data_IF_860388709957
#
_entry.id   IF_860388709957
#
_cell.length_a   1.000
_cell.length_b   1.000
_cell.length_c   1.000
_cell.angle_alpha   90.00
_cell.angle_beta   90.00
_cell.angle_gamma   90.00
#
_symmetry.space_group_name_H-M   'P 1'
#
loop_
_entity.id
_entity.type
_entity.pdbx_description
1 polymer ?
#
# COMPACT_ATOMS: atom_id res chain seq x y z
N UNK A 1 -2.22 18.77 -22.56
CA UNK A 1 -1.51 18.11 -21.03
C UNK A 1 0.14 18.65 -21.43
N UNK A 2 1.16 18.79 -20.57
CA UNK A 2 2.72 18.33 -20.86
C UNK A 2 2.97 17.20 -20.97
N UNK A 3 3.70 16.43 -21.30
CA UNK A 3 4.41 15.38 -20.86
C UNK A 3 4.72 14.88 -19.64
N UNK A 4 5.28 16.28 -18.69
CA UNK A 4 5.46 16.00 -17.41
C UNK A 4 3.90 15.65 -16.72
N UNK A 5 3.04 16.41 -16.88
CA UNK A 5 1.77 16.19 -16.44
C UNK A 5 1.10 14.85 -16.88
N UNK A 6 1.34 14.28 -17.98
CA UNK A 6 1.24 13.05 -18.55
C UNK A 6 2.22 11.63 -17.25
N UNK A 7 3.19 11.93 -17.67
CA UNK A 7 4.02 10.93 -16.77
C UNK A 7 3.92 11.38 -15.31
N UNK A 8 3.01 11.86 -14.66
CA UNK A 8 3.15 12.24 -13.26
C UNK A 8 1.49 10.94 -13.17
N UNK A 9 0.25 11.58 -13.79
CA UNK A 9 -0.65 10.88 -13.51
C UNK A 9 -0.48 9.08 -13.99
N UNK A 10 -0.07 9.33 -15.14
CA UNK A 10 0.15 7.30 -15.06
C UNK A 10 1.17 7.12 -13.94
N UNK A 11 2.33 7.60 -13.08
CA UNK A 11 2.82 6.93 -12.08
C UNK A 11 1.89 7.22 -10.96
N UNK A 12 1.05 7.94 -11.00
CA UNK A 12 -0.10 8.23 -9.62
C UNK A 12 -0.90 7.17 -9.64
N UNK A 13 -1.22 6.65 -11.31
CA UNK A 13 -2.51 5.44 -10.72
C UNK A 13 -1.52 4.39 -10.48
N UNK A 14 -0.49 3.95 -11.11
CA UNK A 14 0.52 2.97 -10.70
C UNK A 14 0.44 2.71 -9.11
N UNK A 15 0.70 3.70 -8.45
CA UNK A 15 1.22 3.89 -6.90
C UNK A 15 -0.44 3.49 -6.33
N UNK A 16 -1.81 3.90 -6.79
CA UNK A 16 -2.49 4.04 -5.82
C UNK A 16 -2.79 2.85 -6.37
N UNK A 17 -3.07 2.16 -7.51
CA UNK A 17 -3.29 0.70 -8.13
C UNK A 17 -2.55 -0.44 -7.23
N UNK A 18 -1.05 -0.09 -7.20
CA UNK A 18 -0.40 -1.06 -6.10
C UNK A 18 -0.72 -0.83 -5.02
N UNK A 19 -0.65 0.18 -3.99
CA UNK A 19 -1.53 0.53 -2.83
C UNK A 19 -2.40 -0.89 -2.85
N UNK A 20 -3.68 -0.10 -3.73
CA UNK A 20 -4.75 -1.05 -3.18
C UNK A 20 -4.55 -2.54 -3.58
N UNK A 21 -4.00 -3.21 -4.76
CA UNK A 21 -3.45 -3.80 -4.89
C UNK A 21 -2.91 -4.96 -3.68
N UNK A 22 -2.10 -4.04 -2.70
CA UNK A 22 -1.25 -4.50 -1.31
C UNK A 22 -2.22 -4.72 0.16
N UNK A 23 -3.21 -3.85 -0.17
CA UNK A 23 -3.93 -4.81 0.70
C UNK A 23 -5.08 -6.00 0.65
N UNK A 24 -5.50 -5.85 -0.74
CA UNK A 24 -6.31 -6.72 -1.24
C UNK A 24 -5.51 -7.88 -1.50
N UNK A 25 -4.57 -8.16 -1.75
CA UNK A 25 -3.62 -9.45 -2.06
C UNK A 25 -4.14 -10.49 -0.97
N UNK A 26 -4.36 -11.49 -1.43
CA UNK A 26 -4.76 -12.82 0.07
C UNK A 26 -3.29 -13.48 0.10
N UNK A 27 -2.35 -13.41 -0.43
CA UNK A 27 -1.05 -14.01 -0.49
C UNK A 27 -0.26 -12.82 0.15
N UNK A 28 0.42 -13.06 0.85
CA UNK A 28 1.43 -12.27 1.67
C UNK A 28 2.82 -11.72 0.54
N UNK A 29 2.83 -12.79 -0.34
CA UNK A 29 3.84 -12.29 -0.84
C UNK A 29 3.51 -11.90 -2.03
N UNK A 30 2.24 -11.92 -2.46
CA UNK A 30 1.65 -11.03 -3.58
C UNK A 30 1.72 -9.59 -3.08
N UNK A 31 1.25 -9.24 -1.92
CA UNK A 31 0.68 -8.47 -0.82
C UNK A 31 2.48 -7.55 -0.95
N UNK A 32 3.22 -7.85 -0.72
CA UNK A 32 4.65 -7.59 -0.67
C UNK A 32 5.19 -7.13 -2.03
N UNK A 33 4.97 -8.07 -3.17
CA UNK A 33 5.60 -7.44 -4.73
C UNK A 33 4.30 -6.28 -4.93
N UNK A 34 3.47 -6.30 -4.57
CA UNK A 34 2.23 -4.72 -4.64
C UNK A 34 3.14 -3.52 -4.33
N UNK A 35 3.85 -3.74 -2.99
CA UNK A 35 4.04 -2.94 -2.12
C UNK A 35 5.08 -2.06 -3.21
N UNK A 36 6.45 -3.30 -3.41
CA UNK A 36 7.73 -3.08 -3.99
C UNK A 36 7.03 -1.94 -5.68
N UNK A 37 6.07 -2.11 -6.08
CA UNK A 37 5.53 -1.13 -7.59
C UNK A 37 5.01 0.14 -6.76
N UNK A 38 4.30 -0.20 -5.33
CA UNK A 38 4.08 1.14 -5.54
C UNK A 38 5.06 1.90 -5.12
N UNK A 39 6.36 1.39 -4.17
CA UNK A 39 7.30 2.33 -3.84
C UNK A 39 8.37 2.90 -4.85
N UNK A 40 8.86 2.02 -5.82
CA UNK A 40 9.34 2.21 -7.56
C UNK A 40 8.48 2.94 -7.72
N UNK A 41 7.00 2.82 -8.25
CA UNK A 41 6.41 4.45 -8.84
C UNK A 41 6.06 5.63 -8.44
N UNK A 42 6.37 5.35 -6.86
CA UNK A 42 6.43 6.56 -5.78
C UNK A 42 7.97 7.29 -5.98
N UNK A 43 9.11 6.87 -6.07
CA UNK A 43 10.34 7.18 -6.27
C UNK A 43 10.25 7.73 -8.30
N UNK A 44 9.51 7.61 -8.80
CA UNK A 44 9.09 8.03 -9.82
C UNK A 44 8.73 9.50 -9.96
N UNK A 45 7.79 9.79 -8.79
CA UNK A 45 6.86 10.66 -8.69
C UNK A 45 8.24 11.71 -8.18
N UNK A 46 9.20 11.29 -7.11
CA UNK A 46 10.03 12.04 -6.12
C UNK A 46 10.99 12.45 -7.17
N UNK A 47 11.33 11.93 -8.45
CA UNK A 47 12.52 12.38 -9.46
C UNK A 47 11.38 13.58 -10.28
N UNK A 48 10.34 13.13 -10.28
CA UNK A 48 9.47 14.41 -11.33
C UNK A 48 9.17 15.78 -10.54
N UNK A 49 9.00 15.61 -9.38
CA UNK A 49 8.95 16.72 -8.16
C UNK A 49 10.45 17.31 -7.87
N UNK A 50 11.72 16.87 -8.62
CA UNK A 50 12.94 17.17 -7.99
C UNK A 50 13.31 16.84 -6.95
N UNK A 51 12.93 15.82 -6.39
CA UNK A 51 13.23 15.03 -4.91
C UNK A 51 14.07 13.83 -4.97
N UNK A 52 15.13 14.28 -6.18
CA UNK A 52 15.91 12.94 -6.53
C UNK A 52 16.58 12.09 -4.96
N UNK A 53 17.46 12.73 -4.68
CA UNK A 53 17.69 11.91 -3.25
C UNK A 53 17.05 11.49 -2.49
N UNK A 54 15.84 11.80 -2.29
CA UNK A 54 14.45 10.80 -1.44
C UNK A 54 14.21 10.02 -2.50
N UNK A 55 14.07 9.98 -3.70
CA UNK A 55 13.79 8.96 -4.75
C UNK A 55 14.45 7.62 -4.51
N UNK A 56 16.18 8.04 -4.33
CA UNK A 56 17.37 6.92 -4.42
C UNK A 56 17.16 6.28 -2.96
N UNK A 57 16.23 7.41 -2.06
CA UNK A 57 16.64 6.46 -0.26
C UNK A 57 15.53 5.53 -0.75
N UNK A 58 14.32 6.77 -1.21
CA UNK A 58 13.17 5.38 -1.29
C UNK A 58 13.40 3.89 -1.87
N UNK A 59 14.01 4.12 -2.94
CA UNK A 59 14.37 2.36 -3.84
C UNK A 59 15.56 1.79 -2.89
N UNK A 60 17.05 2.64 -2.33
CA UNK A 60 17.47 1.52 -1.81
C UNK A 60 17.11 0.71 -0.29
N UNK A 61 16.27 1.94 0.44
CA UNK A 61 16.32 1.41 1.65
C UNK A 61 14.88 0.56 2.25
N UNK A 62 13.83 1.56 1.20
CA UNK A 62 12.73 0.69 1.48
C UNK A 62 12.31 -0.30 0.27
N UNK A 63 12.46 -0.28 -1.21
CA UNK A 63 12.67 -1.29 -1.93
C UNK A 63 14.14 -2.26 -1.70
N UNK A 64 15.03 -1.91 -1.59
CA UNK A 64 15.79 -2.95 -1.61
C UNK A 64 16.23 -3.76 -0.40
N UNK A 65 16.01 -2.91 0.93
CA UNK A 65 16.09 -3.84 2.70
C UNK A 65 15.04 -4.08 2.97
N UNK A 66 13.97 -3.16 3.29
CA UNK A 66 13.04 -3.63 4.33
C UNK A 66 12.08 -4.62 3.23
N UNK A 67 11.66 -4.20 1.87
CA UNK A 67 10.52 -4.96 0.80
C UNK A 67 11.11 -6.16 0.92
N UNK A 68 12.46 -6.67 0.76
CA UNK A 68 13.21 -7.65 0.51
C UNK A 68 13.35 -8.43 1.71
N UNK A 69 13.60 -7.81 3.28
CA UNK A 69 13.51 -8.69 4.27
C UNK A 69 11.81 -8.56 4.87
N UNK A 70 11.03 -8.30 4.00
CA UNK A 70 9.79 -8.80 4.16
C UNK A 70 9.35 -9.95 3.40
N UNK A 71 9.42 -10.05 1.95
CA UNK A 71 9.64 -11.57 1.61
C UNK A 71 10.30 -12.55 2.10
N UNK A 72 11.34 -12.38 2.62
CA UNK A 72 12.24 -13.67 3.11
C UNK A 72 11.61 -14.00 4.57
N UNK A 73 10.96 -12.84 5.09
CA UNK A 73 10.35 -13.45 6.62
C UNK A 73 8.93 -13.68 6.15
N UNK A 74 8.21 -13.21 4.89
CA UNK A 74 6.80 -14.23 5.09
C UNK A 74 6.70 -15.16 4.35
N UNK A 75 7.76 -15.32 3.61
CA UNK A 75 7.82 -16.86 2.73
C UNK A 75 8.25 -17.76 3.95
N UNK A 76 9.05 -17.49 4.90
CA UNK A 76 9.56 -18.41 6.05
C UNK A 76 8.41 -18.89 7.16
N UNK A 77 7.24 -17.85 6.83
CA UNK A 77 5.88 -18.19 8.02
C UNK A 77 5.11 -18.71 7.33
N UNK A 78 4.81 -19.81 7.39
CA UNK A 78 3.58 -20.46 6.97
C UNK A 78 2.16 -20.19 7.47
N UNK A 79 1.59 -19.12 7.21
CA UNK A 79 0.54 -18.44 7.75
C UNK A 79 -0.71 -19.22 7.18
N UNK A 80 -1.18 -19.72 7.96
CA UNK A 80 -2.72 -20.43 7.80
C UNK A 80 -3.95 -19.41 7.20
N UNK A 81 -4.21 -18.37 6.56
CA UNK A 81 -5.28 -17.20 6.33
C UNK A 81 -6.11 -17.73 6.79
N UNK A 82 -6.60 -19.01 6.26
CA UNK A 82 -7.92 -19.27 6.19
C UNK A 82 -8.80 -19.20 7.68
N UNK A 83 -8.24 -19.46 8.64
CA UNK A 83 -8.87 -19.79 10.00
C UNK A 83 -8.82 -17.95 10.49
N UNK A 84 -8.01 -16.47 10.48
CA UNK A 84 -8.21 -15.67 10.55
C UNK A 84 -9.48 -15.32 10.02
N UNK A 85 -10.09 -15.48 8.81
CA UNK A 85 -10.72 -15.40 7.90
C UNK A 85 -12.24 -15.42 9.01
N UNK A 86 -12.45 -16.43 9.79
CA UNK A 86 -13.69 -16.70 10.08
C UNK A 86 -14.16 -15.87 11.15
N UNK A 87 -12.90 -15.23 11.90
CA UNK A 87 -13.02 -14.36 13.11
C UNK A 87 -13.32 -13.38 12.46
N UNK A 88 -12.73 -12.44 11.36
CA UNK A 88 -12.92 -10.72 11.02
C UNK A 88 -14.02 -10.66 10.44
N UNK A 89 -14.78 -12.04 10.03
CA UNK A 89 -16.18 -11.75 9.30
C UNK A 89 -17.48 -11.55 10.34
N UNK A 90 -17.06 -12.12 11.61
CA UNK A 90 -18.04 -11.85 12.66
C UNK A 90 -17.96 -10.73 13.31
N UNK A 91 -17.12 -9.98 13.38
CA UNK A 91 -16.99 -8.88 13.88
C UNK A 91 -16.74 -7.33 13.06
N UNK A 92 -16.91 -7.74 11.66
CA UNK A 92 -16.92 -6.90 10.57
C UNK A 92 -18.70 -6.01 10.32
N UNK A 93 -19.66 -6.64 11.24
CA UNK A 93 -20.48 -5.85 11.47
C UNK A 93 -20.48 -4.27 12.63
N UNK A 94 -19.56 -4.88 13.54
CA UNK A 94 -19.63 -3.86 14.69
C UNK A 94 -18.30 -2.60 14.40
N UNK A 95 -17.89 -3.69 13.45
CA UNK A 95 -16.32 -2.31 13.12
C UNK A 95 -17.20 -1.33 12.15
N UNK A 96 -18.36 -1.68 10.91
CA UNK A 96 -19.13 -1.00 10.22
C UNK A 96 -19.97 -0.15 11.30
N UNK A 97 -20.63 -0.53 12.10
CA UNK A 97 -20.98 0.47 13.17
C UNK A 97 -20.31 1.69 13.75
N UNK A 98 -19.35 1.14 14.17
CA UNK A 98 -18.09 2.04 14.45
C UNK A 98 -17.53 3.44 13.87
N UNK A 99 -17.53 2.52 12.25
CA UNK A 99 -17.07 3.50 11.69
C UNK A 99 -18.17 4.26 10.96
N UNK A 100 -19.31 4.20 10.92
CA UNK A 100 -20.51 4.95 10.93
C UNK A 100 -20.77 5.81 11.62
N UNK A 101 -20.63 5.80 13.12
CA UNK A 101 -20.69 6.49 14.03
C UNK A 101 -19.56 7.83 13.92
N UNK A 102 -18.04 7.04 14.01
CA UNK A 102 -17.06 7.85 13.72
C UNK A 102 -17.48 9.33 12.61
N UNK A 103 -17.87 8.98 11.43
CA UNK A 103 -18.02 9.50 10.29
C UNK A 103 -19.38 10.35 10.60
N UNK A 104 -20.30 10.32 11.39
CA UNK A 104 -21.37 10.70 12.01
C UNK A 104 -20.86 11.38 12.99
N UNK A 105 -20.17 11.51 13.60
CA UNK A 105 -19.61 12.17 14.84
C UNK A 105 -18.15 13.51 13.94
N UNK A 106 -17.68 12.77 12.95
CA UNK A 106 -16.59 14.12 12.03
C UNK A 106 -17.42 15.08 11.54
N UNK A 107 -18.71 14.82 11.14
CA UNK A 107 -19.99 15.56 9.94
C UNK A 107 -20.05 16.78 10.96
N UNK A 108 -20.70 16.24 12.02
CA UNK A 108 -21.46 17.17 13.23
C UNK A 108 -20.07 18.13 13.88
N UNK A 109 -19.18 17.61 14.13
CA UNK A 109 -18.39 18.43 14.59
C UNK A 109 -17.36 19.40 13.52
N UNK A 110 -17.70 19.17 12.66
CA UNK A 110 -16.74 20.26 11.49
C UNK A 110 -18.29 20.62 10.54
#
# INVERSE_FOLDING_TARGET
MSVFEFVFYLFALITLGAGIGTVFARNPVHSVLWLICAFIAAAGLFVLMGAEFLAMLLAIVYVGAVAVLFLFVVMMLDVDFAELKGRMVEYMPVGLLIGVVLLMELGIAF
#
